data_IF_212351519863
#
_entry.id   IF_212351519863
#
_cell.length_a   1.000
_cell.length_b   1.000
_cell.length_c   1.000
_cell.angle_alpha   90.00
_cell.angle_beta   90.00
_cell.angle_gamma   90.00
#
_symmetry.space_group_name_H-M   'P 1'
#
loop_
_entity.id
_entity.type
_entity.pdbx_description
1 polymer ?
#
# COMPACT_ATOMS: atom_id res chain seq x y z
N UNK A 1 15.55 7.18 -3.31
CA UNK A 1 17.08 7.51 -2.70
C UNK A 1 17.63 5.99 -3.37
N UNK A 2 17.81 5.21 -3.99
CA UNK A 2 18.58 3.98 -4.56
C UNK A 2 18.65 4.33 -5.94
N UNK A 3 17.53 4.85 -6.98
CA UNK A 3 17.17 5.02 -7.96
C UNK A 3 18.10 6.98 -8.41
N UNK A 4 17.99 7.91 -7.23
CA UNK A 4 18.40 8.97 -6.81
C UNK A 4 19.98 8.81 -6.46
N UNK A 5 20.72 7.70 -6.13
CA UNK A 5 21.84 8.03 -6.03
C UNK A 5 22.88 7.17 -6.49
N UNK A 6 22.03 6.10 -7.78
CA UNK A 6 22.59 5.00 -8.39
C UNK A 6 23.20 5.88 -10.19
N UNK A 7 22.56 7.18 -10.01
CA UNK A 7 23.11 8.25 -11.20
C UNK A 7 22.34 7.62 -12.44
N UNK A 8 21.55 6.41 -12.31
CA UNK A 8 20.45 6.21 -13.54
C UNK A 8 19.39 7.43 -14.20
N UNK A 9 19.40 7.61 -15.52
CA UNK A 9 18.93 8.42 -16.14
C UNK A 9 17.35 7.68 -15.95
N UNK A 10 16.47 8.43 -14.95
CA UNK A 10 14.81 7.94 -15.46
C UNK A 10 14.62 8.87 -16.55
N UNK A 11 13.95 8.45 -17.56
CA UNK A 11 13.61 8.51 -18.79
C UNK A 11 12.01 8.79 -19.14
N UNK A 12 10.98 9.56 -19.07
CA UNK A 12 9.73 9.55 -18.76
C UNK A 12 9.20 8.80 -20.05
N UNK A 13 8.34 7.68 -19.46
CA UNK A 13 7.84 6.36 -20.60
C UNK A 13 8.32 4.70 -20.28
N UNK A 14 9.75 5.19 -19.49
CA UNK A 14 10.17 3.59 -19.34
C UNK A 14 10.05 3.21 -18.24
N UNK A 15 10.41 1.50 -18.44
CA UNK A 15 9.76 0.52 -17.36
C UNK A 15 9.73 1.42 -15.53
N UNK A 16 9.07 1.13 -15.26
CA UNK A 16 8.74 2.11 -14.02
C UNK A 16 8.33 0.89 -12.88
N UNK A 17 8.85 0.72 -11.51
CA UNK A 17 8.55 -0.01 -10.69
C UNK A 17 9.83 -0.91 -10.34
N UNK A 18 9.25 -2.32 -10.23
CA UNK A 18 10.41 -3.34 -9.51
C UNK A 18 11.84 -2.88 -10.74
N UNK A 19 11.62 -3.04 -12.07
CA UNK A 19 12.86 -3.15 -13.21
C UNK A 19 13.58 -2.06 -12.75
N UNK A 20 13.11 -1.02 -12.48
CA UNK A 20 14.21 0.55 -12.00
C UNK A 20 14.74 0.02 -10.87
N UNK A 21 14.42 -0.10 -10.06
CA UNK A 21 14.72 -0.57 -8.95
C UNK A 21 15.77 -1.77 -8.76
N UNK A 22 15.28 -2.50 -9.29
CA UNK A 22 16.71 -3.76 -9.34
C UNK A 22 17.90 -2.93 -10.57
N UNK A 23 17.55 -2.38 -11.78
CA UNK A 23 18.47 -2.03 -12.43
C UNK A 23 19.54 -0.81 -11.58
N UNK A 24 18.63 -0.54 -10.46
CA UNK A 24 19.15 0.71 -9.25
C UNK A 24 20.32 -0.04 -8.72
N UNK A 25 20.12 -1.19 -7.98
CA UNK A 25 21.26 -2.01 -7.19
C UNK A 25 21.80 -2.41 -7.93
N UNK A 26 21.80 -2.82 -9.29
CA UNK A 26 22.74 -3.77 -10.30
C UNK A 26 23.85 -2.88 -10.83
N UNK A 27 23.61 -1.17 -10.97
CA UNK A 27 24.44 -0.58 -11.02
C UNK A 27 25.73 -0.54 -10.11
N UNK A 28 25.13 -0.26 -8.55
CA UNK A 28 26.01 -0.14 -8.26
C UNK A 28 26.89 -1.79 -7.25
N UNK A 29 26.00 -2.60 -7.31
CA UNK A 29 26.69 -4.07 -6.57
C UNK A 29 26.62 -5.16 -7.83
N UNK A 30 26.22 -5.31 -8.65
CA UNK A 30 26.61 -5.94 -9.93
C UNK A 30 25.48 -6.86 -9.96
N UNK A 31 25.13 -7.77 -11.16
CA UNK A 31 24.55 -8.35 -11.47
C UNK A 31 23.92 -9.29 -10.49
N UNK A 32 24.48 -10.39 -9.39
CA UNK A 32 24.22 -11.02 -8.71
C UNK A 32 23.27 -10.69 -7.60
N UNK A 33 23.29 -8.96 -7.51
CA UNK A 33 21.82 -8.48 -6.43
C UNK A 33 20.56 -8.29 -7.22
N UNK A 34 20.63 -8.71 -8.30
CA UNK A 34 18.91 -8.85 -8.86
C UNK A 34 18.06 -10.13 -8.59
N UNK A 35 18.76 -11.25 -8.17
CA UNK A 35 17.78 -12.33 -7.29
C UNK A 35 17.87 -12.01 -6.32
N UNK A 36 18.70 -11.73 -5.57
CA UNK A 36 18.87 -11.33 -4.06
C UNK A 36 17.63 -9.91 -3.91
N UNK A 37 17.19 -9.00 -4.63
CA UNK A 37 16.40 -7.96 -5.03
C UNK A 37 14.70 -8.74 -5.56
N UNK A 38 14.67 -9.08 -6.27
CA UNK A 38 13.52 -9.99 -7.12
C UNK A 38 13.00 -10.66 -5.66
N UNK A 39 13.78 -11.50 -4.93
CA UNK A 39 13.06 -12.61 -4.00
C UNK A 39 13.02 -11.54 -2.84
N UNK A 40 13.45 -10.56 -2.08
CA UNK A 40 13.38 -9.20 -1.57
C UNK A 40 11.39 -8.64 -1.58
N UNK A 41 11.67 -8.45 -3.32
CA UNK A 41 10.14 -7.86 -3.66
C UNK A 41 9.32 -8.88 -3.75
N UNK A 42 9.53 -10.36 -4.28
CA UNK A 42 7.98 -11.17 -3.44
C UNK A 42 7.98 -11.06 -2.57
N UNK A 43 8.93 -11.33 -1.68
CA UNK A 43 8.19 -11.42 0.16
C UNK A 43 7.53 -10.00 0.54
N UNK A 44 8.37 -9.09 0.16
CA UNK A 44 7.70 -7.86 0.22
C UNK A 44 6.13 -7.97 -0.32
N UNK A 45 6.17 -8.16 -1.76
CA UNK A 45 4.56 -8.29 -2.04
C UNK A 45 3.56 -9.38 -1.86
N UNK A 46 3.92 -10.35 -0.94
CA UNK A 46 3.52 -11.57 -0.24
C UNK A 46 3.11 -10.96 0.54
N UNK A 47 4.06 -10.17 1.46
CA UNK A 47 3.70 -9.72 3.14
C UNK A 47 2.41 -8.58 2.68
N UNK A 48 2.65 -7.86 1.71
CA UNK A 48 1.51 -6.69 1.56
C UNK A 48 -0.10 -7.36 1.48
N UNK A 49 0.23 -8.20 0.00
CA UNK A 49 -1.00 -9.08 -0.33
C UNK A 49 -1.89 -9.50 1.36
N UNK A 50 -1.19 -10.13 2.27
CA UNK A 50 -1.70 -10.82 3.05
C UNK A 50 -2.19 -9.79 4.03
N UNK A 51 -1.46 -8.88 4.47
CA UNK A 51 -1.76 -7.63 4.92
C UNK A 51 -3.17 -6.80 4.78
N UNK A 52 -2.93 -6.32 4.03
CA UNK A 52 -4.54 -5.56 3.02
C UNK A 52 -5.45 -6.89 2.89
N UNK A 53 -5.64 -8.13 2.50
CA UNK A 53 -6.23 -8.59 2.64
C UNK A 53 -6.90 -9.03 4.13
N UNK A 54 -5.99 -9.01 5.47
CA UNK A 54 -6.36 -8.81 6.71
C UNK A 54 -7.60 -7.62 6.99
N UNK A 55 -6.84 -6.19 6.22
CA UNK A 55 -7.99 -4.96 6.67
C UNK A 55 -8.83 -5.37 6.24
N UNK A 56 -8.85 -5.83 4.46
CA UNK A 56 -10.40 -5.48 3.54
C UNK A 56 -11.37 -6.47 4.36
N UNK A 57 -10.79 -8.40 4.92
CA UNK A 57 -11.44 -8.78 5.73
C UNK A 57 -12.26 -7.90 7.20
N UNK A 58 -11.30 -7.22 7.61
CA UNK A 58 -12.14 -6.55 8.85
C UNK A 58 -13.05 -5.47 8.48
N UNK A 59 -12.47 -4.79 7.12
CA UNK A 59 -13.78 -3.72 6.49
C UNK A 59 -14.87 -4.07 6.22
N UNK A 60 -15.17 -5.60 5.67
CA UNK A 60 -15.92 -6.44 5.25
C UNK A 60 -16.97 -6.72 6.78
N UNK A 61 -16.28 -7.37 7.47
CA UNK A 61 -17.02 -8.11 8.68
C UNK A 61 -17.84 -6.47 9.47
N UNK A 62 -17.49 -5.61 9.85
CA UNK A 62 -17.78 -4.15 9.89
C UNK A 62 -18.77 -3.96 9.21
N UNK A 63 -18.75 -3.72 7.96
CA UNK A 63 -19.76 -3.07 7.31
C UNK A 63 -21.10 -4.33 7.34
N UNK A 64 -20.96 -5.97 7.18
CA UNK A 64 -22.24 -6.59 7.41
C UNK A 64 -22.50 -7.26 8.75
N UNK A 65 -21.44 -6.67 9.56
CA UNK A 65 -21.85 -7.49 10.86
C UNK A 65 -21.80 -9.21 10.96
N UNK A 66 -21.09 -9.15 10.79
CA UNK A 66 -21.12 -11.32 9.97
C UNK A 66 -19.74 -11.61 9.41
N UNK A 67 -19.29 -12.99 10.06
CA UNK A 67 -18.04 -13.15 9.98
C UNK A 67 -18.38 -14.39 8.73
N UNK A 68 -19.49 -14.40 8.36
CA UNK A 68 -19.77 -15.56 7.04
C UNK A 68 -19.29 -14.99 5.63
N UNK A 69 -19.21 -13.66 6.00
CA UNK A 69 -18.71 -12.48 4.61
C UNK A 69 -17.16 -13.00 4.38
N UNK A 70 -16.70 -12.83 5.47
CA UNK A 70 -15.31 -12.94 5.12
C UNK A 70 -14.98 -13.98 4.45
N UNK A 71 -15.38 -15.10 4.41
CA UNK A 71 -14.89 -16.37 3.16
C UNK A 71 -14.95 -15.84 1.80
N UNK A 72 -16.18 -15.49 1.77
CA UNK A 72 -16.23 -15.42 0.00
C UNK A 72 -15.55 -13.75 0.07
N UNK A 73 -15.58 -12.63 0.78
CA UNK A 73 -14.49 -12.26 0.35
C UNK A 73 -13.08 -12.41 0.45
N UNK A 74 -12.55 -13.22 0.65
CA UNK A 74 -11.68 -13.97 0.92
C UNK A 74 -10.69 -14.54 -0.42
N UNK A 75 -12.27 -15.25 -0.85
CA UNK A 75 -11.99 -16.29 -1.98
C UNK A 75 -11.81 -14.77 -3.49
N UNK A 76 -12.99 -13.86 -3.51
CA UNK A 76 -12.64 -12.67 -4.59
C UNK A 76 -11.67 -11.98 -4.37
N UNK A 77 -10.73 -11.41 -3.31
CA UNK A 77 -9.97 -10.97 -3.09
C UNK A 77 -8.70 -11.93 -3.79
N UNK A 78 -8.30 -13.06 -3.46
CA UNK A 78 -7.37 -13.72 -3.67
C UNK A 78 -7.33 -13.85 -5.38
N UNK A 79 -8.36 -14.10 -6.07
CA UNK A 79 -9.08 -14.14 -7.83
C UNK A 79 -8.35 -12.73 -8.09
N UNK A 80 -9.07 -11.56 -7.88
CA UNK A 80 -8.62 -10.12 -8.11
C UNK A 80 -6.77 -10.17 -8.05
N UNK A 81 -5.79 -10.54 -6.80
CA UNK A 81 -5.03 -10.72 -6.99
C UNK A 81 -4.22 -11.03 -8.24
N UNK A 82 -4.96 -12.58 -8.33
CA UNK A 82 -3.98 -13.26 -9.51
C UNK A 82 -4.39 -12.93 -10.79
N UNK A 83 -5.71 -11.80 -11.14
CA UNK A 83 -5.85 -11.25 -12.04
C UNK A 83 -5.16 -9.77 -12.12
N UNK A 84 -4.79 -9.30 -11.11
CA UNK A 84 -3.94 -8.14 -11.13
C UNK A 84 -2.62 -8.70 -12.00
N UNK A 85 -1.97 -9.79 -11.17
CA UNK A 85 -0.77 -9.68 -12.41
C UNK A 85 -0.70 -10.21 -13.23
N UNK A 86 -1.67 -9.88 -14.44
CA UNK A 86 -2.03 -10.34 -15.65
C UNK A 86 -2.46 -9.10 -16.64
N UNK A 87 -2.85 -8.17 -15.84
CA UNK A 87 -3.37 -6.61 -16.50
C UNK A 87 -1.78 -5.64 -16.21
N UNK A 88 -2.10 -5.04 -17.74
CA UNK A 88 -1.27 -3.76 -17.79
C UNK A 88 -1.10 -2.84 -16.65
N UNK A 89 0.12 -3.13 -16.40
CA UNK A 89 1.13 -1.83 -15.24
C UNK A 89 0.29 -0.69 -15.20
N UNK A 90 -0.03 0.55 -16.37
CA UNK A 90 -0.40 1.18 -16.65
C UNK A 90 -2.05 1.81 -16.05
N UNK A 91 -2.28 0.70 -16.78
CA UNK A 91 -3.91 0.67 -16.29
C UNK A 91 -4.14 0.22 -14.69
N UNK A 92 -3.76 -0.46 -14.14
CA UNK A 92 -3.90 -0.85 -12.91
C UNK A 92 -3.43 0.79 -11.89
N UNK A 93 -2.14 1.25 -12.34
CA UNK A 93 -1.90 2.51 -11.45
C UNK A 93 -2.58 3.03 -11.63
N UNK A 94 -3.39 3.59 -12.70
CA UNK A 94 -4.41 4.88 -13.24
C UNK A 94 -6.01 4.56 -12.37
N UNK A 95 -6.19 3.23 -12.27
CA UNK A 95 -7.51 2.66 -11.41
C UNK A 95 -7.02 2.70 -9.70
N UNK A 96 -5.55 2.33 -9.65
CA UNK A 96 -5.01 2.53 -7.89
C UNK A 96 -5.22 3.78 -7.47
N UNK A 97 -4.76 4.80 -8.48
CA UNK A 97 -4.86 6.29 -8.24
C UNK A 97 -6.47 6.88 -7.74
N UNK A 98 -7.25 6.75 -8.90
CA UNK A 98 -8.55 6.88 -8.18
C UNK A 98 -9.22 6.27 -7.47
N UNK A 99 -8.92 5.56 -7.10
CA UNK A 99 -9.11 4.79 -5.65
C UNK A 99 -8.83 5.46 -4.66
N UNK A 100 -7.39 5.37 -4.89
CA UNK A 100 -7.03 6.26 -3.46
C UNK A 100 -7.44 8.14 -3.23
N UNK A 101 -7.55 8.51 -4.46
CA UNK A 101 -8.02 10.13 -4.48
C UNK A 101 -9.35 10.13 -4.03
N UNK A 102 -10.64 9.09 -3.91
CA UNK A 102 -11.69 8.55 -3.39
C UNK A 102 -11.72 8.15 -2.25
N UNK A 103 -11.16 7.53 -2.04
CA UNK A 103 -10.57 7.18 -0.63
C UNK A 103 -10.27 9.03 0.63
N UNK A 104 -9.41 9.56 0.07
CA UNK A 104 -9.32 11.12 0.78
C UNK A 104 -10.14 11.56 1.32
N UNK A 105 -11.56 11.66 0.40
CA UNK A 105 -12.83 12.23 0.67
C UNK A 105 -13.50 12.35 1.95
N UNK A 106 -13.60 10.55 2.31
CA UNK A 106 -14.33 10.19 3.36
C UNK A 106 -13.29 10.29 4.53
N UNK A 107 -11.90 10.09 4.04
CA UNK A 107 -11.04 10.09 5.38
C UNK A 107 -11.04 11.58 5.80
N UNK A 108 -10.81 12.12 4.69
CA UNK A 108 -10.75 14.14 5.73
C UNK A 108 -12.06 14.51 6.63
N UNK A 109 -13.35 14.04 5.82
CA UNK A 109 -14.39 14.07 6.60
C UNK A 109 -14.17 14.06 8.29
N UNK A 110 -13.89 12.50 7.67
CA UNK A 110 -13.93 11.88 9.96
C UNK A 110 -12.59 12.50 10.29
N UNK A 111 -11.78 12.89 9.91
CA UNK A 111 -10.69 13.70 10.64
C UNK A 111 -11.05 14.77 10.88
N UNK A 112 -11.43 15.77 10.17
CA UNK A 112 -12.02 16.98 10.70
C UNK A 112 -13.41 17.17 11.65
N UNK A 113 -14.05 16.10 11.64
CA UNK A 113 -15.17 16.10 12.84
C UNK A 113 -14.71 15.29 14.06
N UNK A 114 -13.61 14.85 14.16
CA UNK A 114 -12.70 13.91 15.34
C UNK A 114 -11.80 15.40 15.40
N UNK A 115 -11.41 15.99 15.02
CA UNK A 115 -10.46 16.85 15.28
C UNK A 115 -10.64 17.38 16.80
N UNK A 116 -12.01 18.02 16.96
CA UNK A 116 -12.41 18.64 17.86
C UNK A 116 -11.94 17.84 19.44
N UNK A 117 -12.46 16.62 18.88
CA UNK A 117 -12.21 15.16 20.31
C UNK A 117 -10.81 15.24 20.28
N UNK A 118 -9.88 15.22 19.38
CA UNK A 118 -8.25 15.15 19.71
C UNK A 118 -8.15 16.35 20.44
N UNK A 119 -8.43 17.06 20.32
CA UNK A 119 -8.03 18.63 20.81
C UNK A 119 -8.25 18.33 22.67
N UNK A 120 -9.51 17.81 22.68
CA UNK A 120 -10.11 17.92 23.66
C UNK A 120 -9.38 17.00 24.88
N UNK A 121 -8.59 15.85 23.95
CA UNK A 121 -7.84 14.60 24.64
C UNK A 121 -6.57 15.15 24.79
N UNK A 122 -5.83 15.79 23.98
CA UNK A 122 -4.49 16.28 24.16
C UNK A 122 -4.64 17.25 25.57
N UNK A 123 -5.79 18.37 25.49
CA UNK A 123 -5.75 19.31 26.49
C UNK A 123 -5.84 18.16 28.00
N UNK A 124 -6.86 17.55 27.97
CA UNK A 124 -6.90 16.66 29.11
C UNK A 124 -5.27 16.01 29.79
N UNK A 125 -5.27 14.99 29.22
CA UNK A 125 -3.45 14.33 28.99
C UNK A 125 -2.52 15.44 30.00
N UNK A 126 -2.33 16.60 28.81
CA UNK A 126 -1.72 17.98 29.68
C UNK A 126 -1.70 18.30 31.01
N UNK A 127 -3.14 18.24 31.05
CA UNK A 127 -3.84 19.07 32.29
C UNK A 127 -3.16 17.64 33.23
N UNK A 128 -3.29 16.68 33.28
CA UNK A 128 -3.00 15.40 34.21
C UNK A 128 -1.51 15.35 34.29
N UNK A 129 -0.84 15.50 33.74
CA UNK A 129 0.67 15.63 33.81
C UNK A 129 1.35 16.90 34.34
N UNK A 130 0.77 17.76 34.58
CA UNK A 130 0.77 18.69 34.99
C UNK A 130 1.23 19.17 36.71
N UNK A 131 0.52 18.00 37.37
CA UNK A 131 0.55 18.05 38.60
C UNK A 131 1.62 16.71 39.23
#
# INVERSE_FOLDING_TARGET
LVILCSGITVTYGQAAGAELTISGFTSVYGSWISVFTAVAMCCFAFSTIIGWGLYGARCIEFLFSSEKVVKPFMVVYSLVAILGATVELGLLWSIAETFNGLMAIPNLIAVFLLSGTVVKMVKEYFATEGK
#
